data_IF_161161890078
#
_entry.id   IF_161161890078
#
_cell.length_a   1.000
_cell.length_b   1.000
_cell.length_c   1.000
_cell.angle_alpha   90.00
_cell.angle_beta   90.00
_cell.angle_gamma   90.00
#
_symmetry.space_group_name_H-M   'P 1'
#
loop_
_entity.id
_entity.type
_entity.pdbx_description
1 polymer ?
#
# COMPACT_ATOMS: atom_id res chain seq x y z
N UNK A 1 1.50 -51.32 -43.00
CA UNK A 1 2.68 -50.21 -42.83
C UNK A 1 2.28 -49.24 -43.93
N UNK A 2 0.89 -48.31 -43.20
CA UNK A 2 0.76 -47.20 -43.90
C UNK A 2 -0.39 -46.48 -42.62
N UNK A 3 0.43 -45.79 -41.65
CA UNK A 3 -0.79 -45.30 -40.75
C UNK A 3 0.12 -44.32 -40.19
N UNK A 4 1.81 -43.56 -40.72
CA UNK A 4 2.31 -42.53 -39.86
C UNK A 4 2.39 -41.26 -40.32
N UNK A 5 1.93 -41.07 -41.16
CA UNK A 5 2.13 -39.62 -42.21
C UNK A 5 1.23 -38.45 -41.91
N UNK A 6 -0.07 -38.94 -41.49
CA UNK A 6 -0.93 -37.72 -41.01
C UNK A 6 -0.84 -36.92 -39.41
N UNK A 7 0.25 -37.22 -38.81
CA UNK A 7 -0.09 -36.49 -37.34
C UNK A 7 1.18 -35.61 -37.67
N UNK A 8 2.04 -35.51 -38.72
CA UNK A 8 3.08 -34.06 -38.73
C UNK A 8 2.70 -33.00 -39.65
N UNK A 9 1.48 -33.48 -40.45
CA UNK A 9 0.38 -32.13 -41.15
C UNK A 9 -0.22 -31.58 -40.22
N UNK A 10 -1.03 -32.05 -39.19
CA UNK A 10 -1.45 -31.19 -38.00
C UNK A 10 -0.92 -30.26 -36.87
N UNK A 11 0.41 -30.82 -36.62
CA UNK A 11 1.26 -30.16 -36.21
C UNK A 11 1.74 -29.23 -37.31
N UNK A 12 2.08 -28.55 -38.00
CA UNK A 12 2.25 -27.64 -39.10
C UNK A 12 0.96 -26.58 -38.67
N UNK A 13 -0.22 -27.53 -39.02
CA UNK A 13 -1.57 -25.86 -39.18
C UNK A 13 -1.71 -25.30 -37.85
N UNK A 14 -1.64 -25.97 -36.53
CA UNK A 14 -1.39 -25.83 -35.37
C UNK A 14 -0.61 -24.30 -34.99
N UNK A 15 0.52 -24.57 -35.38
CA UNK A 15 1.83 -23.56 -35.31
C UNK A 15 1.95 -22.52 -35.80
N UNK A 16 1.18 -22.70 -37.19
CA UNK A 16 0.61 -21.61 -38.17
C UNK A 16 -0.61 -21.33 -38.03
N UNK A 17 -1.22 -21.66 -37.20
CA UNK A 17 -2.40 -20.65 -36.77
C UNK A 17 -2.61 -19.86 -35.08
N UNK A 18 -1.58 -20.62 -34.31
CA UNK A 18 -1.03 -19.84 -33.52
C UNK A 18 0.00 -18.39 -33.28
N UNK A 19 0.66 -18.41 -34.43
CA UNK A 19 1.31 -17.51 -35.39
C UNK A 19 0.45 -16.93 -36.06
N UNK A 20 -0.71 -16.89 -36.49
CA UNK A 20 -1.22 -16.12 -37.39
C UNK A 20 -2.33 -15.51 -36.23
N UNK A 21 -2.96 -15.90 -35.07
CA UNK A 21 -3.67 -15.49 -33.96
C UNK A 21 -2.76 -14.23 -33.14
N UNK A 22 -1.06 -14.61 -33.16
CA UNK A 22 -0.37 -13.69 -32.60
C UNK A 22 0.07 -11.89 -33.19
N UNK A 23 -0.02 -12.81 -34.92
CA UNK A 23 -0.19 -10.76 -35.57
C UNK A 23 -1.54 -9.92 -36.01
N UNK A 24 -2.85 -10.94 -35.01
CA UNK A 24 -3.77 -10.38 -35.08
C UNK A 24 -3.99 -9.71 -33.74
N UNK A 25 -3.73 -9.85 -32.88
CA UNK A 25 -3.30 -9.21 -31.37
C UNK A 25 -2.80 -8.01 -31.51
N UNK A 26 -1.30 -7.95 -32.14
CA UNK A 26 -0.48 -6.70 -32.18
C UNK A 26 -1.02 -5.94 -33.23
N UNK A 27 -1.76 -6.23 -34.42
CA UNK A 27 -2.08 -5.61 -35.16
C UNK A 27 -3.63 -4.57 -34.99
N UNK A 28 -4.22 -5.13 -33.49
CA UNK A 28 -5.54 -4.10 -33.29
C UNK A 28 -5.39 -2.99 -32.22
N UNK A 29 -4.26 -3.00 -31.87
CA UNK A 29 -3.60 -2.42 -30.30
C UNK A 29 -2.92 -0.77 -31.21
N UNK A 30 -2.21 -0.92 -32.13
CA UNK A 30 -1.30 -0.26 -32.55
C UNK A 30 -2.35 1.29 -34.11
N UNK A 31 -3.23 0.96 -34.01
CA UNK A 31 -3.70 2.19 -35.08
C UNK A 31 -5.06 2.90 -34.31
N UNK A 32 -4.57 3.81 -33.36
CA UNK A 32 -5.66 5.10 -33.24
C UNK A 32 -4.58 6.07 -32.62
N UNK A 33 -4.30 7.14 -33.22
CA UNK A 33 -3.57 8.13 -32.95
C UNK A 33 -1.99 8.50 -32.94
N UNK A 34 -1.02 9.19 -33.22
CA UNK A 34 -1.20 10.53 -34.18
C UNK A 34 -0.21 10.90 -34.59
N UNK A 35 -0.61 10.84 -36.07
CA UNK A 35 0.78 11.75 -37.37
C UNK A 35 0.42 13.32 -36.63
N UNK A 36 1.29 14.24 -36.31
CA UNK A 36 1.04 15.44 -36.43
C UNK A 36 2.36 15.85 -35.69
N UNK A 37 2.88 15.99 -36.84
CA UNK A 37 4.43 17.42 -37.36
C UNK A 37 4.78 18.14 -35.90
N UNK A 38 6.10 17.49 -35.74
CA UNK A 38 7.16 18.90 -35.70
C UNK A 38 7.58 19.87 -36.64
N UNK A 39 7.37 21.19 -36.63
CA UNK A 39 8.88 22.19 -36.63
C UNK A 39 8.16 23.41 -36.55
N UNK A 40 9.40 24.11 -35.75
CA UNK A 40 10.10 25.18 -35.76
C UNK A 40 9.64 26.72 -35.44
N UNK A 41 9.81 26.93 -34.47
CA UNK A 41 10.29 28.98 -34.85
C UNK A 41 10.80 29.11 -32.88
N UNK A 42 11.92 29.17 -32.42
CA UNK A 42 13.11 29.80 -32.88
C UNK A 42 12.83 31.56 -32.76
N UNK A 43 13.10 31.76 -31.53
CA UNK A 43 13.21 33.87 -31.34
C UNK A 43 11.96 34.34 -30.50
N UNK A 44 12.08 34.95 -29.73
CA UNK A 44 12.04 36.35 -29.24
C UNK A 44 12.42 36.68 -27.68
N UNK A 45 13.18 37.30 -27.57
CA UNK A 45 13.72 37.70 -25.92
C UNK A 45 13.54 39.11 -25.53
N UNK A 46 13.05 39.37 -24.47
CA UNK A 46 12.56 40.41 -23.68
C UNK A 46 11.45 41.16 -23.41
N UNK A 47 11.03 42.07 -22.25
CA UNK A 47 11.80 42.46 -21.41
C UNK A 47 11.22 42.50 -20.21
N UNK A 48 11.60 42.24 -18.45
CA UNK A 48 11.19 42.43 -17.73
C UNK A 48 10.49 43.40 -17.57
N UNK A 49 9.08 43.04 -16.78
CA UNK A 49 8.64 44.49 -16.26
C UNK A 49 8.22 44.22 -14.70
N UNK A 50 8.94 45.51 -14.05
CA UNK A 50 8.90 45.48 -12.65
C UNK A 50 7.79 45.51 -11.89
N UNK A 51 7.72 44.70 -11.00
CA UNK A 51 6.16 45.13 -10.51
C UNK A 51 6.66 46.05 -9.12
N UNK A 52 5.59 46.77 -8.27
CA UNK A 52 5.72 47.72 -7.36
C UNK A 52 6.02 47.53 -6.34
N UNK A 53 7.07 48.08 -5.58
CA UNK A 53 7.35 48.26 -3.75
C UNK A 53 6.28 48.69 -3.66
N UNK A 54 5.79 47.37 -2.58
CA UNK A 54 4.52 47.69 -1.68
C UNK A 54 5.50 48.38 -0.42
N UNK A 55 4.88 49.26 0.39
CA UNK A 55 5.35 49.87 1.72
C UNK A 55 4.92 49.11 2.59
N UNK A 56 5.55 48.39 3.69
CA UNK A 56 5.48 47.81 4.70
C UNK A 56 5.20 48.94 5.66
N UNK A 57 3.89 48.49 6.10
CA UNK A 57 3.46 48.93 7.68
C UNK A 57 4.21 48.50 8.58
N UNK A 58 4.32 49.24 9.49
CA UNK A 58 5.13 48.92 10.72
C UNK A 58 3.80 48.09 11.67
N UNK A 59 4.76 46.63 12.36
CA UNK A 59 3.89 45.06 13.03
C UNK A 59 3.76 46.24 14.29
N UNK A 60 2.04 45.56 14.94
CA UNK A 60 2.22 46.21 16.27
C UNK A 60 2.97 44.82 17.15
N UNK A 61 2.94 45.88 18.37
CA UNK A 61 3.98 45.09 19.56
C UNK A 61 3.21 43.56 19.91
N UNK A 62 4.26 42.59 20.34
CA UNK A 62 3.17 41.70 20.88
C UNK A 62 2.55 41.76 22.22
N UNK A 63 1.71 40.77 22.37
CA UNK A 63 1.34 41.09 23.78
C UNK A 63 1.88 40.24 25.38
N UNK A 64 1.57 41.16 26.24
CA UNK A 64 2.53 40.69 27.13
C UNK A 64 1.89 39.05 27.47
N UNK A 65 3.12 38.19 28.31
CA UNK A 65 2.87 37.08 29.08
C UNK A 65 1.78 36.69 29.47
N UNK A 66 0.96 36.01 29.25
CA UNK A 66 -0.07 35.37 30.83
C UNK A 66 0.32 35.12 31.65
N UNK A 67 0.12 35.49 33.11
CA UNK A 67 0.31 34.84 34.29
C UNK A 67 0.42 33.66 34.26
N UNK A 68 1.79 32.69 35.41
CA UNK A 68 1.75 31.26 35.81
C UNK A 68 0.30 30.95 36.02
N UNK A 69 -0.23 29.96 35.50
CA UNK A 69 -1.32 29.14 36.76
C UNK A 69 -1.55 29.39 38.34
N UNK A 70 -1.86 29.51 38.96
CA UNK A 70 -1.49 29.66 40.47
C UNK A 70 -1.84 28.16 40.40
N UNK A 71 -1.10 27.04 41.26
CA UNK A 71 -1.08 26.11 41.63
C UNK A 71 -2.14 25.91 42.55
N UNK A 72 -3.19 24.71 42.36
CA UNK A 72 -4.42 24.52 43.31
C UNK A 72 -3.96 23.55 44.18
N UNK A 73 -3.80 23.10 45.57
CA UNK A 73 -2.87 22.73 46.50
C UNK A 73 -3.64 21.29 47.15
N UNK A 74 -4.91 20.77 45.64
CA UNK A 74 -5.85 19.85 46.18
C UNK A 74 -5.60 19.20 44.75
N UNK A 75 -4.92 18.94 44.00
CA UNK A 75 -5.02 17.95 42.99
C UNK A 75 -3.90 16.84 42.98
N UNK A 76 -3.08 16.78 44.45
CA UNK A 76 -1.85 15.14 44.34
C UNK A 76 -3.10 14.16 45.43
N UNK A 77 -3.79 14.12 45.88
CA UNK A 77 -4.63 13.83 46.79
C UNK A 77 -5.42 13.26 45.75
N UNK A 78 -6.38 13.43 44.72
CA UNK A 78 -7.00 12.37 43.34
C UNK A 78 -5.98 11.22 42.75
N UNK A 79 -4.58 11.82 42.29
CA UNK A 79 -4.13 10.97 41.87
C UNK A 79 -3.59 9.68 42.38
N UNK A 80 -3.58 10.00 43.45
CA UNK A 80 -3.20 8.67 44.15
C UNK A 80 -4.06 7.80 44.83
N UNK A 81 -5.07 7.91 44.82
CA UNK A 81 -6.57 7.34 44.78
C UNK A 81 -6.56 6.90 43.66
N UNK A 82 -6.62 7.43 42.15
CA UNK A 82 -7.11 6.78 41.62
C UNK A 82 -5.98 6.08 40.85
N UNK A 83 -3.75 6.30 41.35
CA UNK A 83 -3.83 5.50 40.98
C UNK A 83 -3.33 4.08 41.78
N UNK A 84 -4.02 4.02 43.14
CA UNK A 84 -4.03 3.11 44.04
C UNK A 84 -5.72 1.86 43.68
N UNK A 85 -6.36 2.33 42.49
CA UNK A 85 -7.57 1.35 42.69
C UNK A 85 -7.33 1.20 41.06
N UNK A 86 -6.70 1.98 40.18
CA UNK A 86 -5.82 1.33 39.11
C UNK A 86 -4.81 -0.04 38.75
N UNK A 87 -4.12 -0.04 40.18
CA UNK A 87 -3.33 -1.04 40.28
C UNK A 87 -4.10 -2.06 41.19
N UNK A 88 -5.14 -1.81 41.95
CA UNK A 88 -5.77 -2.74 42.02
C UNK A 88 -6.38 -3.46 41.06
N UNK A 89 -7.29 -2.78 40.31
CA UNK A 89 -7.67 -3.24 38.50
C UNK A 89 -7.22 -4.18 37.71
N UNK A 90 -5.61 -3.22 37.37
CA UNK A 90 -4.94 -4.04 36.95
C UNK A 90 -4.13 -5.51 37.17
N UNK A 91 -4.21 -5.59 38.92
CA UNK A 91 -3.72 -6.69 39.39
C UNK A 91 -4.87 -7.69 39.33
N UNK A 92 -5.98 -7.79 39.65
CA UNK A 92 -7.29 -8.31 39.09
C UNK A 92 -7.63 -8.74 37.99
N UNK A 93 -7.05 -8.00 36.53
CA UNK A 93 -7.20 -8.25 35.48
C UNK A 93 -6.34 -9.24 35.19
N UNK A 94 -5.27 -9.28 35.57
CA UNK A 94 -3.80 -9.99 35.23
C UNK A 94 -4.43 -11.30 36.10
N UNK A 95 -5.24 -11.24 36.92
CA UNK A 95 -5.40 -12.16 37.52
C UNK A 95 -6.28 -13.41 37.27
N UNK A 96 -7.30 -12.21 36.05
CA UNK A 96 -8.59 -13.08 35.21
C UNK A 96 -7.65 -13.47 33.59
N UNK A 97 -6.38 -12.64 33.18
CA UNK A 97 -5.75 -13.17 32.09
C UNK A 97 -4.67 -13.71 32.38
N UNK A 98 -4.41 -14.37 33.49
CA UNK A 98 -3.41 -15.79 33.44
C UNK A 98 -3.73 -17.14 34.18
N UNK A 99 -4.95 -17.11 34.89
CA UNK A 99 -5.52 -18.37 34.39
C UNK A 99 -5.33 -19.46 36.11
N UNK A 100 -6.29 -19.74 37.06
CA UNK A 100 -5.32 -20.57 37.79
C UNK A 100 -4.21 -21.23 38.34
N UNK A 101 -3.68 -20.79 39.37
CA UNK A 101 -2.37 -21.67 38.92
C UNK A 101 -1.23 -20.49 39.61
N UNK A 102 -0.56 -19.94 38.81
CA UNK A 102 0.35 -18.86 38.86
C UNK A 102 0.13 -17.58 40.17
N UNK A 103 -1.43 -17.62 40.65
CA UNK A 103 -1.62 -16.22 41.20
C UNK A 103 -1.23 -15.43 42.20
N UNK A 104 -0.94 -16.13 43.08
CA UNK A 104 -0.68 -15.24 44.42
C UNK A 104 0.87 -14.73 44.12
N UNK A 105 2.00 -15.40 43.46
CA UNK A 105 3.79 -15.20 42.95
C UNK A 105 3.35 -14.01 42.25
N UNK A 106 2.47 -14.17 40.88
CA UNK A 106 2.07 -13.35 39.74
C UNK A 106 1.99 -11.99 40.49
N UNK A 107 0.90 -12.06 40.96
CA UNK A 107 0.27 -11.00 41.65
C UNK A 107 0.81 -10.16 42.49
N UNK A 108 1.49 -11.17 43.37
CA UNK A 108 2.72 -9.92 44.51
C UNK A 108 3.81 -9.13 43.05
N UNK A 109 3.92 -10.05 42.02
CA UNK A 109 5.33 -9.53 41.23
C UNK A 109 4.23 -8.29 40.27
N UNK A 110 3.25 -8.13 39.53
CA UNK A 110 2.65 -7.05 39.61
C UNK A 110 2.39 -5.71 40.30
N UNK A 111 2.07 -6.20 41.47
CA UNK A 111 1.40 -5.25 42.25
C UNK A 111 2.54 -4.07 43.23
N UNK A 112 3.88 -4.64 43.04
CA UNK A 112 5.19 -3.95 42.88
C UNK A 112 5.90 -3.26 41.64
N UNK A 113 5.13 -3.67 40.58
CA UNK A 113 5.13 -2.61 39.34
C UNK A 113 4.41 -1.56 39.28
N UNK A 114 4.70 0.08 38.84
CA UNK A 114 4.19 1.04 38.18
C UNK A 114 3.14 0.43 37.39
N UNK A 115 1.66 1.29 37.77
CA UNK A 115 0.54 1.00 37.32
C UNK A 115 0.66 0.69 35.65
N UNK A 116 1.84 1.44 35.08
CA UNK A 116 1.28 2.11 33.26
C UNK A 116 1.97 -0.05 33.00
N UNK A 117 3.00 -0.23 33.87
CA UNK A 117 4.17 -1.54 33.20
C UNK A 117 2.77 -2.62 33.55
N UNK A 118 1.84 -2.83 35.13
CA UNK A 118 0.83 -3.96 35.50
C UNK A 118 0.03 -3.76 34.52
N UNK A 119 -0.34 -2.48 33.59
CA UNK A 119 -1.47 -2.98 32.52
C UNK A 119 -0.91 -3.80 31.42
N UNK A 120 0.58 -2.57 30.72
CA UNK A 120 0.72 -3.16 29.65
C UNK A 120 1.16 -4.66 29.56
N UNK A 121 1.81 -5.80 31.13
CA UNK A 121 1.95 -6.98 31.36
C UNK A 121 0.66 -7.41 30.77
N UNK A 122 -0.11 -7.21 30.99
CA UNK A 122 -1.74 -7.96 31.65
C UNK A 122 -2.23 -7.70 29.78
N UNK A 123 -2.02 -6.64 29.28
CA UNK A 123 -2.39 -6.62 27.25
C UNK A 123 -1.66 -7.61 26.56
N UNK A 124 0.03 -7.20 26.97
CA UNK A 124 0.62 -8.45 26.36
C UNK A 124 0.36 -9.83 26.50
N UNK A 125 -0.11 -10.07 27.82
CA UNK A 125 -0.77 -11.50 28.53
C UNK A 125 -1.76 -12.00 27.83
N UNK A 126 -2.89 -11.14 27.67
CA UNK A 126 -4.28 -11.20 26.87
C UNK A 126 -4.03 -11.53 25.83
N UNK A 127 -2.61 -10.95 24.93
CA UNK A 127 -2.82 -10.48 23.05
C UNK A 127 -1.89 -12.12 23.08
N UNK A 128 -0.71 -12.59 24.08
CA UNK A 128 -0.22 -13.88 23.85
C UNK A 128 -1.41 -14.82 23.80
N UNK A 129 -2.32 -14.83 24.63
CA UNK A 129 -3.35 -16.06 25.02
C UNK A 129 -4.36 -15.94 23.74
N UNK A 130 -4.58 -14.65 22.57
CA UNK A 130 -5.40 -14.65 22.02
C UNK A 130 -6.95 -14.51 22.56
N UNK A 131 -6.67 -13.78 23.68
CA UNK A 131 -8.34 -13.42 23.90
C UNK A 131 -9.14 -12.84 23.05
N UNK A 132 -10.71 -13.08 23.09
CA UNK A 132 -11.23 -11.99 22.59
C UNK A 132 -11.26 -10.47 22.24
N UNK A 133 -11.03 -10.26 21.28
CA UNK A 133 -10.76 -8.74 20.39
C UNK A 133 -11.65 -7.66 21.51
N UNK A 134 -12.64 -8.07 22.17
CA UNK A 134 -13.60 -7.20 23.08
C UNK A 134 -13.39 -7.20 24.15
N UNK A 135 -12.44 -8.32 24.96
CA UNK A 135 -11.62 -8.03 26.23
C UNK A 135 -10.34 -7.01 26.19
N UNK A 136 -9.74 -7.15 25.17
CA UNK A 136 -8.67 -6.54 24.92
C UNK A 136 -8.76 -5.48 24.61
N UNK A 137 -9.81 -5.27 23.43
CA UNK A 137 -10.18 -3.35 23.51
C UNK A 137 -10.50 -2.64 24.89
N UNK A 138 -11.72 -3.32 25.68
CA UNK A 138 -11.98 -3.20 27.00
C UNK A 138 -10.78 -2.50 27.68
N UNK A 139 -10.20 -3.37 27.68
CA UNK A 139 -8.58 -3.13 28.68
C UNK A 139 -7.65 -1.78 27.98
N UNK A 140 -7.92 -1.67 26.94
CA UNK A 140 -7.56 -0.35 26.17
C UNK A 140 -7.98 0.77 26.15
N UNK A 141 -9.36 0.39 25.82
CA UNK A 141 -9.98 1.96 26.60
C UNK A 141 -9.87 1.99 27.65
N UNK A 142 -9.79 1.02 29.28
CA UNK A 142 -9.71 1.80 30.65
C UNK A 142 -8.41 2.24 30.49
N UNK A 143 -7.30 1.67 29.97
CA UNK A 143 -5.91 2.22 30.00
C UNK A 143 -6.09 3.72 29.21
N UNK A 144 -6.75 4.58 28.35
CA UNK A 144 -7.03 5.58 27.57
C UNK A 144 -8.04 6.24 28.90
N UNK A 145 -9.13 5.73 29.15
CA UNK A 145 -9.97 6.27 30.58
C UNK A 145 -8.78 6.71 31.49
N UNK A 146 -7.68 5.55 32.14
CA UNK A 146 -6.81 5.72 32.75
C UNK A 146 -5.34 7.09 32.51
N UNK A 147 -5.18 7.21 31.48
CA UNK A 147 -4.13 8.59 30.92
C UNK A 147 -3.07 7.27 30.89
N UNK A 148 -3.18 6.09 30.55
CA UNK A 148 -1.89 5.00 30.63
C UNK A 148 -1.73 4.76 29.29
N UNK A 149 -0.27 5.04 29.42
CA UNK A 149 0.16 5.07 27.64
C UNK A 149 0.33 3.55 27.59
N UNK A 150 -0.06 2.88 26.22
CA UNK A 150 0.19 1.64 25.91
C UNK A 150 1.69 1.59 25.15
N UNK A 151 2.35 0.97 25.52
CA UNK A 151 3.77 0.54 25.00
C UNK A 151 3.86 0.09 23.73
N UNK A 152 4.85 0.24 23.25
CA UNK A 152 4.83 0.11 21.80
C UNK A 152 4.99 -1.74 21.30
N UNK A 153 5.73 -2.07 22.35
CA UNK A 153 6.00 -3.67 21.74
C UNK A 153 4.41 -4.18 22.27
N UNK A 154 3.54 -3.98 22.95
CA UNK A 154 1.93 -4.06 23.18
C UNK A 154 1.02 -3.36 21.67
N UNK A 155 1.22 -1.96 21.46
CA UNK A 155 0.87 -1.77 20.18
C UNK A 155 1.42 -2.93 18.84
N UNK A 156 2.18 -3.15 18.90
CA UNK A 156 2.77 -3.89 17.73
C UNK A 156 2.16 -5.25 17.76
N UNK A 157 2.31 -6.10 19.00
CA UNK A 157 1.40 -7.30 19.57
C UNK A 157 0.10 -6.87 19.10
N UNK A 158 -1.22 -6.09 19.35
CA UNK A 158 -2.04 -5.84 19.24
C UNK A 158 -2.51 -6.03 17.50
N UNK A 159 -1.84 -4.96 16.96
CA UNK A 159 -1.68 -5.30 15.32
C UNK A 159 -1.82 -6.86 14.85
N UNK A 160 -0.48 -7.23 15.78
CA UNK A 160 0.38 -8.67 14.97
C UNK A 160 -1.19 -9.64 14.94
N UNK A 161 -1.88 -9.65 16.18
CA UNK A 161 -2.84 -10.25 16.72
C UNK A 161 -3.93 -10.42 15.75
N UNK A 162 -4.06 -9.39 15.30
CA UNK A 162 -5.33 -9.03 14.39
C UNK A 162 -5.27 -10.17 13.07
N UNK A 163 -6.52 -10.67 12.33
CA UNK A 163 -6.37 -11.47 11.46
C UNK A 163 -6.42 -10.80 10.04
N UNK A 164 -5.47 -11.04 9.17
CA UNK A 164 -5.22 -10.48 8.10
C UNK A 164 -6.61 -10.10 7.25
N UNK A 165 -7.60 -11.06 7.62
CA UNK A 165 -8.33 -11.36 6.79
C UNK A 165 -9.73 -10.42 7.84
N UNK A 166 -9.28 -9.94 8.58
CA UNK A 166 -10.49 -9.08 9.27
C UNK A 166 -10.57 -7.66 9.67
N UNK A 167 -10.40 -6.78 8.20
CA UNK A 167 -10.49 -5.09 7.63
C UNK A 167 -10.94 -4.54 9.49
N UNK A 168 -12.02 -5.45 9.50
CA UNK A 168 -12.70 -4.56 10.49
C UNK A 168 -11.95 -4.41 12.30
N UNK A 169 -11.54 -5.73 12.66
CA UNK A 169 -10.93 -5.61 13.65
C UNK A 169 -9.71 -4.91 13.74
N UNK A 170 -9.02 -5.23 12.53
CA UNK A 170 -7.73 -4.32 12.80
C UNK A 170 -8.20 -2.79 12.93
N UNK A 171 -9.28 -2.15 12.05
CA UNK A 171 -9.62 -1.20 12.09
C UNK A 171 -10.08 -0.45 13.58
N UNK A 172 -10.47 -1.42 14.25
CA UNK A 172 -11.09 -0.98 15.77
C UNK A 172 -10.07 -1.14 16.88
N UNK A 173 -8.69 -2.17 16.49
CA UNK A 173 -7.55 -2.12 16.98
C UNK A 173 -6.63 -0.54 17.09
N UNK A 174 -6.68 -0.36 15.54
CA UNK A 174 -5.78 0.76 15.41
C UNK A 174 -6.51 2.09 15.99
N UNK A 175 -7.66 2.03 15.74
CA UNK A 175 -8.67 3.10 16.18
C UNK A 175 -8.95 3.22 17.74
N UNK A 176 -8.47 2.37 18.51
CA UNK A 176 -8.48 2.51 19.76
C UNK A 176 -7.39 2.72 20.08
N UNK A 177 -5.96 1.95 19.49
CA UNK A 177 -4.33 2.52 19.33
C UNK A 177 -4.38 4.04 19.52
N UNK A 178 -5.39 5.29 18.32
CA UNK A 178 -4.86 6.70 18.28
C UNK A 178 -6.03 6.88 19.26
N UNK A 179 -6.94 6.65 19.87
CA UNK A 179 -7.72 7.01 21.26
C UNK A 179 -6.63 7.05 22.71
N UNK A 180 -5.65 6.29 22.35
CA UNK A 180 -5.06 6.15 23.73
C UNK A 180 -3.41 6.87 23.31
N UNK A 181 -3.49 7.92 24.57
CA UNK A 181 -2.70 8.95 24.63
C UNK A 181 -1.34 8.80 23.85
N UNK A 182 -1.14 7.46 24.14
CA UNK A 182 0.48 7.01 23.93
C UNK A 182 0.69 6.86 22.25
N UNK A 183 -0.56 6.68 21.66
CA UNK A 183 -0.91 6.65 19.98
C UNK A 183 -0.82 8.26 19.54
N UNK A 184 0.34 8.98 19.15
CA UNK A 184 -0.27 10.13 18.72
C UNK A 184 -0.20 10.28 17.09
N UNK A 185 -0.29 9.56 16.38
CA UNK A 185 -0.20 9.55 14.76
C UNK A 185 -1.23 8.76 14.35
N UNK A 186 -1.20 7.52 14.61
CA UNK A 186 -2.24 6.92 13.56
C UNK A 186 -3.40 7.53 14.04
N UNK A 187 -4.47 7.33 12.25
CA UNK A 187 -5.49 7.83 12.01
C UNK A 187 -6.19 9.54 11.82
N UNK A 188 -5.34 10.28 12.57
CA UNK A 188 -4.78 11.49 12.37
C UNK A 188 -4.05 11.64 10.88
N UNK A 189 -4.94 12.32 9.82
CA UNK A 189 -4.68 12.22 8.06
C UNK A 189 -3.41 13.23 8.38
N UNK A 190 -2.25 12.48 9.01
CA UNK A 190 -1.17 13.51 8.76
C UNK A 190 -0.69 14.13 7.34
N UNK A 191 -1.23 13.85 6.20
CA UNK A 191 -1.24 13.65 4.95
C UNK A 191 -2.40 14.76 4.28
N UNK A 192 -2.32 15.68 3.87
CA UNK A 192 -3.95 16.42 3.06
C UNK A 192 -3.74 15.64 2.27
N UNK A 193 -4.86 15.26 1.02
CA UNK A 193 -4.71 15.28 -0.55
C UNK A 193 -4.78 16.46 -1.05
N UNK A 194 -4.38 17.05 -2.07
CA UNK A 194 -4.85 18.02 -2.66
C UNK A 194 -6.00 17.36 -3.27
N UNK A 195 -6.68 18.86 -2.99
CA UNK A 195 -7.84 18.92 -4.37
C UNK A 195 -7.83 18.48 -5.43
N UNK A 196 -8.48 18.12 -6.08
CA UNK A 196 -8.53 18.07 -8.08
C UNK A 196 -9.21 19.42 -7.91
N UNK A 197 -8.58 19.88 -9.03
CA UNK A 197 -9.01 21.65 -9.90
C UNK A 197 -10.75 21.17 -10.26
N UNK A 198 -11.37 22.02 -9.40
CA UNK A 198 -13.04 21.88 -9.46
C UNK A 198 -13.19 22.51 -10.99
N UNK A 199 -12.30 23.83 -11.68
CA UNK A 199 -12.64 24.40 -12.83
C UNK A 199 -12.16 23.75 -13.89
N UNK A 200 -12.91 23.02 -14.94
CA UNK A 200 -12.82 22.16 -15.90
C UNK A 200 -11.41 22.56 -16.79
N UNK A 201 -11.39 23.84 -17.02
CA UNK A 201 -10.26 24.31 -17.82
C UNK A 201 -8.91 24.14 -16.91
N UNK A 202 -8.96 24.30 -15.91
CA UNK A 202 -7.72 24.12 -14.84
C UNK A 202 -7.87 22.73 -14.66
N UNK A 203 -8.78 21.81 -14.67
CA UNK A 203 -8.87 20.52 -14.11
C UNK A 203 -8.46 19.48 -15.70
N UNK A 204 -8.89 20.05 -16.98
CA UNK A 204 -8.00 19.81 -17.66
C UNK A 204 -6.32 19.95 -18.04
N UNK A 205 -6.28 21.14 -17.91
CA UNK A 205 -4.73 21.28 -17.59
C UNK A 205 -3.82 21.03 -17.12
N UNK A 206 -4.25 20.85 -15.87
CA UNK A 206 -3.33 20.22 -14.67
C UNK A 206 -3.34 18.27 -14.75
N UNK A 207 -4.57 17.79 -15.06
CA UNK A 207 -4.90 16.18 -15.36
C UNK A 207 -3.91 15.83 -16.41
N UNK A 208 -3.86 16.63 -17.17
CA UNK A 208 -3.20 16.31 -19.07
C UNK A 208 -1.83 16.67 -18.45
N UNK A 209 -1.01 17.05 -17.12
CA UNK A 209 0.43 17.37 -16.86
C UNK A 209 0.36 16.22 -15.62
N UNK A 210 -0.40 15.46 -15.36
CA UNK A 210 0.15 14.00 -14.40
C UNK A 210 0.68 13.03 -14.95
N UNK A 211 2.02 12.87 -14.67
CA UNK A 211 2.70 11.17 -15.49
C UNK A 211 1.56 9.97 -15.10
N UNK A 212 1.00 9.41 -16.18
CA UNK A 212 -0.07 8.45 -16.13
C UNK A 212 0.86 6.84 -15.25
N UNK A 213 0.20 6.52 -14.23
CA UNK A 213 1.01 5.14 -13.74
C UNK A 213 1.75 3.89 -14.59
N UNK A 214 2.83 3.76 -14.08
CA UNK A 214 3.90 2.98 -14.98
C UNK A 214 2.78 1.84 -15.65
N UNK A 215 2.83 1.47 -17.26
CA UNK A 215 1.94 0.60 -17.56
C UNK A 215 2.62 -0.61 -16.81
N UNK A 216 1.56 -1.86 -16.33
CA UNK A 216 1.66 -3.31 -16.36
C UNK A 216 1.91 -4.07 -17.15
N UNK A 217 3.26 -4.73 -17.89
CA UNK A 217 3.20 -5.51 -18.66
C UNK A 217 3.60 -6.80 -18.62
N UNK A 218 2.95 -7.26 -16.93
CA UNK A 218 3.26 -8.47 -16.55
C UNK A 218 2.20 -9.44 -17.17
N UNK A 219 1.49 -9.04 -17.62
CA UNK A 219 0.54 -10.52 -18.23
C UNK A 219 0.65 -10.40 -19.71
N UNK A 220 1.14 -9.64 -20.47
CA UNK A 220 1.73 -9.66 -21.66
C UNK A 220 3.02 -10.13 -22.23
N UNK A 221 4.40 -10.04 -20.67
CA UNK A 221 5.36 -10.72 -20.49
C UNK A 221 5.44 -12.59 -20.27
N UNK A 222 4.31 -12.50 -19.14
CA UNK A 222 4.00 -14.10 -18.95
C UNK A 222 3.26 -14.81 -19.77
N UNK A 223 2.28 -14.10 -20.84
CA UNK A 223 1.87 -15.17 -22.21
C UNK A 223 3.20 -14.80 -22.61
N UNK A 224 4.19 -13.96 -23.29
CA UNK A 224 4.93 -14.14 -23.91
C UNK A 224 6.25 -15.03 -23.44
N UNK A 225 6.22 -14.97 -22.38
CA UNK A 225 7.26 -16.02 -21.51
C UNK A 225 6.76 -17.91 -21.91
N UNK A 226 5.28 -17.58 -21.06
CA UNK A 226 4.72 -19.39 -21.75
C UNK A 226 4.69 -19.56 -23.53
N UNK A 227 4.25 -18.58 -23.95
CA UNK A 227 4.25 -19.07 -25.36
C UNK A 227 5.77 -18.98 -25.52
N UNK A 228 6.75 -18.36 -25.71
CA UNK A 228 8.48 -19.08 -25.73
C UNK A 228 8.10 -20.10 -25.10
N UNK A 229 8.09 -20.56 -23.90
CA UNK A 229 8.30 -21.44 -22.95
C UNK A 229 7.70 -23.09 -23.84
N UNK A 230 6.39 -23.01 -24.22
CA UNK A 230 5.39 -23.53 -25.42
C UNK A 230 6.25 -24.17 -26.46
N UNK A 231 6.65 -22.95 -26.94
CA UNK A 231 7.31 -23.46 -28.64
C UNK A 231 8.58 -23.60 -28.50
N UNK A 232 9.71 -23.27 -27.31
CA UNK A 232 10.90 -24.32 -27.03
C UNK A 232 10.32 -25.81 -26.68
N UNK A 233 9.23 -26.05 -26.29
CA UNK A 233 8.50 -27.51 -26.07
C UNK A 233 8.39 -28.39 -27.28
N UNK A 234 7.96 -27.02 -28.07
CA UNK A 234 7.10 -27.83 -29.57
C UNK A 234 8.47 -28.30 -30.04
N UNK A 235 9.78 -27.21 -30.17
CA UNK A 235 10.56 -27.56 -31.53
C UNK A 235 11.55 -28.94 -30.46
N UNK A 236 11.68 -29.01 -29.62
CA UNK A 236 12.46 -29.86 -29.11
C UNK A 236 12.02 -31.42 -29.41
N UNK A 237 10.75 -31.67 -29.69
CA UNK A 237 10.41 -32.93 -30.27
C UNK A 237 9.90 -33.67 -28.88
N UNK A 238 9.11 -34.88 -28.60
CA UNK A 238 8.80 -36.05 -28.20
C UNK A 238 10.34 -36.47 -27.41
N UNK A 239 11.40 -36.79 -28.21
CA UNK A 239 12.56 -37.15 -27.62
C UNK A 239 13.48 -36.89 -27.28
N UNK A 240 13.47 -35.01 -27.25
CA UNK A 240 14.76 -34.87 -26.64
C UNK A 240 14.10 -34.31 -25.09
N UNK A 241 12.58 -34.17 -24.84
CA UNK A 241 12.02 -34.01 -23.92
C UNK A 241 11.98 -35.92 -23.26
N UNK A 242 11.99 -36.75 -23.47
CA UNK A 242 12.44 -38.14 -23.39
C UNK A 242 13.51 -38.31 -22.45
N UNK A 243 14.72 -37.62 -23.29
CA UNK A 243 16.28 -38.09 -23.07
C UNK A 243 16.41 -36.91 -21.93
N UNK A 244 16.03 -35.65 -21.96
CA UNK A 244 16.49 -34.97 -20.95
C UNK A 244 15.70 -34.72 -19.58
N UNK A 245 14.55 -35.71 -19.46
CA UNK A 245 14.03 -35.98 -17.69
C UNK A 245 15.11 -37.56 -17.69
N UNK A 246 15.84 -37.85 -17.56
CA UNK A 246 16.44 -39.07 -16.82
C UNK A 246 15.42 -39.34 -15.52
N UNK A 247 15.49 -40.47 -14.99
CA UNK A 247 14.81 -41.08 -14.18
C UNK A 247 14.69 -40.81 -12.61
N UNK A 248 16.01 -39.76 -12.60
CA UNK A 248 16.14 -39.16 -11.39
C UNK A 248 15.63 -37.86 -11.36
N UNK A 249 14.50 -37.48 -10.92
CA UNK A 249 14.02 -37.00 -10.02
C UNK A 249 14.41 -35.45 -9.89
N UNK A 250 14.78 -35.11 -10.59
CA UNK A 250 15.24 -33.59 -10.61
C UNK A 250 14.27 -32.85 -11.67
N UNK A 251 13.71 -31.52 -10.92
CA UNK A 251 12.55 -31.13 -12.06
C UNK A 251 13.72 -29.79 -12.45
N UNK A 252 14.33 -29.88 -13.42
CA UNK A 252 14.86 -28.53 -13.88
C UNK A 252 15.07 -28.70 -15.55
N UNK A 253 14.67 -28.42 -16.38
CA UNK A 253 15.31 -27.93 -17.93
C UNK A 253 16.31 -27.78 -17.50
N UNK A 254 17.60 -28.14 -18.03
CA UNK A 254 19.24 -27.55 -18.31
C UNK A 254 18.83 -26.04 -18.56
N UNK A 255 18.92 -25.43 -17.63
CA UNK A 255 18.81 -23.76 -18.64
C UNK A 255 19.86 -23.27 -19.62
N UNK A 256 20.57 -23.99 -20.05
CA UNK A 256 20.78 -23.56 -21.49
C UNK A 256 20.08 -23.94 -22.48
N UNK A 257 19.05 -24.77 -22.60
CA UNK A 257 18.53 -24.95 -23.54
C UNK A 257 17.25 -24.02 -23.40
N UNK A 258 16.70 -23.42 -22.52
CA UNK A 258 15.34 -22.40 -22.47
C UNK A 258 16.66 -21.22 -22.73
N UNK A 259 17.83 -20.68 -22.64
CA UNK A 259 18.78 -19.88 -22.73
C UNK A 259 18.62 -19.99 -24.27
N UNK A 260 18.61 -20.95 -25.14
CA UNK A 260 19.25 -21.49 -26.50
C UNK A 260 18.21 -20.89 -27.32
N UNK A 261 16.91 -21.42 -26.84
CA UNK A 261 15.46 -20.91 -27.06
C UNK A 261 15.05 -19.52 -26.92
N UNK A 262 15.25 -19.09 -26.03
CA UNK A 262 14.80 -17.22 -25.92
C UNK A 262 16.45 -16.56 -26.22
N UNK A 263 17.22 -17.08 -26.81
CA UNK A 263 18.40 -16.60 -27.95
C UNK A 263 17.86 -16.54 -29.55
N UNK A 264 16.89 -17.45 -29.77
CA UNK A 264 16.34 -17.57 -31.17
C UNK A 264 15.22 -17.32 -31.14
N UNK A 265 14.61 -16.78 -29.76
CA UNK A 265 13.55 -15.78 -30.04
C UNK A 265 13.59 -14.95 -29.95
N UNK A 266 14.61 -14.32 -29.28
CA UNK A 266 15.68 -13.19 -29.06
C UNK A 266 15.93 -12.33 -30.92
N UNK A 267 16.78 -13.29 -31.22
CA UNK A 267 17.18 -13.22 -33.12
C UNK A 267 15.84 -12.93 -33.88
N UNK A 268 15.27 -13.81 -33.51
CA UNK A 268 13.84 -13.68 -34.75
C UNK A 268 12.97 -12.18 -34.19
N UNK A 269 13.34 -11.80 -32.76
CA UNK A 269 12.26 -10.38 -33.13
C UNK A 269 12.58 -9.35 -33.02
N UNK A 270 14.47 -9.45 -33.03
CA UNK A 270 15.19 -8.43 -33.45
C UNK A 270 15.11 -7.98 -34.86
N UNK A 271 15.05 -9.20 -35.64
CA UNK A 271 15.21 -8.39 -37.22
C UNK A 271 13.27 -8.35 -37.19
N UNK A 272 12.24 -8.69 -36.48
CA UNK A 272 10.42 -8.57 -36.81
C UNK A 272 9.93 -7.55 -36.17
N UNK A 273 10.65 -7.19 -35.09
CA UNK A 273 9.91 -5.69 -34.18
C UNK A 273 10.50 -5.01 -33.59
N UNK A 274 11.78 -5.30 -34.09
CA UNK A 274 12.59 -3.80 -33.25
C UNK A 274 13.22 -4.08 -31.86
N UNK A 275 12.81 -5.56 -31.33
CA UNK A 275 13.55 -5.91 -29.99
C UNK A 275 12.31 -5.64 -29.25
N UNK A 276 10.52 -5.54 -29.47
CA UNK A 276 9.91 -5.62 -28.10
C UNK A 276 9.65 -6.79 -27.73
N UNK A 277 9.65 -7.60 -28.08
CA UNK A 277 9.00 -9.06 -27.33
C UNK A 277 10.75 -9.48 -26.88
N UNK A 278 11.97 -9.11 -27.43
CA UNK A 278 13.01 -9.28 -26.49
C UNK A 278 13.07 -8.49 -25.35
N UNK A 279 12.58 -7.05 -25.38
CA UNK A 279 12.63 -6.42 -24.19
C UNK A 279 11.98 -6.94 -23.05
N UNK A 280 10.73 -7.53 -23.81
CA UNK A 280 9.71 -8.29 -22.64
C UNK A 280 10.17 -9.44 -22.26
N UNK A 281 11.00 -10.24 -22.57
CA UNK A 281 11.61 -11.11 -22.71
C UNK A 281 12.77 -10.72 -21.64
N UNK A 282 13.14 -10.11 -22.25
CA UNK A 282 14.28 -10.01 -20.97
C UNK A 282 14.11 -9.16 -19.81
N UNK A 283 12.56 -8.48 -19.80
CA UNK A 283 12.31 -7.90 -17.92
C UNK A 283 12.09 -9.14 -17.12
N UNK A 284 11.08 -9.75 -18.24
CA UNK A 284 10.15 -11.71 -17.72
C UNK A 284 11.54 -12.02 -17.10
N UNK A 285 12.31 -12.47 -17.57
CA UNK A 285 13.23 -13.03 -17.32
C UNK A 285 14.24 -12.54 -16.12
N UNK A 286 14.49 -11.20 -16.22
CA UNK A 286 15.82 -10.82 -15.21
C UNK A 286 14.23 -10.17 -13.63
N UNK A 287 13.00 -10.58 -13.56
CA UNK A 287 11.82 -10.77 -13.03
C UNK A 287 11.77 -12.36 -12.13
N UNK A 288 12.36 -13.10 -12.86
CA UNK A 288 12.09 -14.66 -12.70
C UNK A 288 12.94 -14.93 -11.73
N UNK A 289 14.66 -14.23 -12.10
CA UNK A 289 15.82 -14.46 -11.26
C UNK A 289 16.08 -13.42 -10.18
N UNK A 290 15.56 -12.90 -9.79
CA UNK A 290 16.07 -11.70 -8.92
C UNK A 290 14.73 -11.14 -8.02
N UNK A 291 13.95 -12.50 -7.05
CA UNK A 291 13.59 -11.98 -5.66
C UNK A 291 14.82 -10.84 -4.88
N UNK A 292 14.17 -9.30 -4.99
CA UNK A 292 14.88 -8.66 -4.48
C UNK A 292 14.20 -8.24 -2.99
N UNK A 293 14.83 -8.75 -2.13
CA UNK A 293 14.59 -8.34 -0.93
C UNK A 293 14.00 -6.51 -0.65
N UNK A 294 15.07 -6.00 -1.12
CA UNK A 294 15.30 -4.88 -1.33
C UNK A 294 14.17 -3.84 -2.05
N UNK A 295 13.79 -4.56 -2.92
CA UNK A 295 12.12 -4.22 -3.93
C UNK A 295 11.02 -4.21 -3.06
N UNK A 296 11.00 -5.63 -2.67
CA UNK A 296 9.98 -5.65 -1.61
C UNK A 296 9.70 -4.74 -0.23
N UNK A 297 10.86 -4.85 0.59
CA UNK A 297 11.00 -4.52 1.45
C UNK A 297 10.39 -2.72 0.92
N UNK A 298 11.15 -2.11 0.01
CA UNK A 298 10.53 -0.86 -0.30
C UNK A 298 9.23 -0.74 -0.50
N UNK A 299 9.07 -1.59 -1.58
CA UNK A 299 7.48 -1.73 -1.76
C UNK A 299 6.35 -1.56 -0.60
N UNK A 300 6.37 -2.66 0.45
CA UNK A 300 6.12 -2.62 1.55
C UNK A 300 6.16 -1.31 2.48
N UNK A 301 7.31 -0.98 3.04
CA UNK A 301 7.64 0.50 3.57
C UNK A 301 7.15 1.68 3.13
N UNK A 302 6.72 1.36 1.79
CA UNK A 302 6.08 2.76 1.02
C UNK A 302 4.09 2.93 0.64
N UNK A 303 3.86 1.39 1.13
CA UNK A 303 2.22 1.05 1.28
C UNK A 303 2.05 1.02 3.04
N UNK A 304 2.91 0.96 3.45
CA UNK A 304 2.87 0.48 4.98
C UNK A 304 2.64 2.55 5.33
N UNK A 305 3.62 3.39 5.13
CA UNK A 305 3.69 4.65 5.48
C UNK A 305 2.88 5.26 4.86
N UNK A 306 2.38 4.81 3.88
CA UNK A 306 1.27 5.83 2.93
C UNK A 306 0.11 5.53 3.65
N UNK A 307 -0.28 4.19 3.60
CA UNK A 307 -1.16 3.87 3.79
C UNK A 307 -1.49 4.00 5.58
N UNK A 308 -0.31 4.50 6.20
CA UNK A 308 -0.69 4.52 7.91
C UNK A 308 -1.01 6.88 8.22
N UNK A 309 -0.89 7.06 7.08
CA UNK A 309 -0.49 8.64 7.11
C UNK A 309 -1.46 8.81 6.30
N UNK A 310 -2.14 8.48 5.52
CA UNK A 310 -3.53 8.32 5.00
C UNK A 310 -4.64 7.95 5.91
N UNK A 311 -4.57 7.05 6.99
CA UNK A 311 -5.33 6.93 8.17
C UNK A 311 -6.27 5.54 7.31
N UNK A 312 -5.79 4.77 6.46
CA UNK A 312 -5.95 3.60 6.39
C UNK A 312 -5.79 2.28 7.41
N UNK A 313 -7.13 1.60 7.42
CA UNK A 313 -6.95 0.97 8.50
C UNK A 313 -6.46 -0.86 8.03
N UNK A 314 -6.08 -0.80 6.75
CA UNK A 314 -5.52 -1.80 6.40
C UNK A 314 -3.77 -1.24 5.59
N UNK A 315 -3.75 -0.56 6.27
CA UNK A 315 -2.00 0.16 5.78
C UNK A 315 -1.17 -0.96 6.12
N UNK A 316 -0.91 -1.85 7.26
CA UNK A 316 0.18 -2.75 6.97
C UNK A 316 -0.78 -4.15 5.90
N UNK A 317 -1.29 -4.07 5.48
CA UNK A 317 -2.21 -5.20 4.35
C UNK A 317 -1.36 -5.16 3.27
N UNK A 318 -1.13 -5.91 2.21
CA UNK A 318 -0.63 -5.85 1.15
C UNK A 318 -1.30 -5.31 -0.19
N UNK A 319 -1.00 -4.36 -0.79
CA UNK A 319 -1.73 -3.62 -1.43
C UNK A 319 -2.68 -4.12 -2.71
N UNK A 320 -4.00 -4.67 -2.29
CA UNK A 320 -4.64 -5.47 -3.72
C UNK A 320 -6.35 -4.92 -3.56
N UNK A 321 -6.54 -4.83 -4.95
CA UNK A 321 -7.71 -4.38 -5.08
C UNK A 321 -9.00 -5.51 -4.15
N UNK A 322 -8.42 -6.73 -4.19
CA UNK A 322 -9.64 -7.62 -3.58
C UNK A 322 -9.47 -7.75 -2.67
N UNK A 323 -8.69 -6.98 -1.65
CA UNK A 323 -8.68 -6.56 0.04
C UNK A 323 -9.92 -5.61 0.43
N UNK A 324 -9.74 -4.62 -0.43
CA UNK A 324 -10.58 -3.30 -0.23
C UNK A 324 -11.71 -3.13 -1.35
N UNK A 325 -12.20 -4.34 -2.10
CA UNK A 325 -12.81 -4.13 -3.13
C UNK A 325 -14.55 -4.17 -2.66
N UNK A 326 -14.21 -4.92 -1.50
CA UNK A 326 -15.72 -4.80 -0.40
C UNK A 326 -16.01 -3.35 -0.48
N UNK A 327 -17.41 -2.44 -0.59
CA UNK A 327 -17.76 -1.94 -0.15
C UNK A 327 -18.06 -1.42 1.23
N UNK A 328 -18.00 -2.59 2.04
CA UNK A 328 -18.05 -2.19 3.79
C UNK A 328 -16.59 -2.08 4.13
N UNK A 329 -15.29 -2.35 3.51
CA UNK A 329 -14.18 -2.07 3.98
C UNK A 329 -13.91 -0.21 3.55
N UNK A 330 -14.10 -0.18 2.54
CA UNK A 330 -14.41 1.36 2.56
C UNK A 330 -15.32 2.31 3.07
N UNK A 331 -16.74 1.78 3.43
CA UNK A 331 -17.52 2.23 4.30
C UNK A 331 -16.82 2.88 6.03
N UNK A 332 -16.25 1.28 6.15
CA UNK A 332 -15.46 1.20 7.14
C UNK A 332 -14.54 2.50 7.58
N UNK A 333 -13.57 2.65 7.04
CA UNK A 333 -12.88 3.42 6.99
C UNK A 333 -13.38 5.26 6.66
N UNK A 334 -14.21 5.23 6.38
CA UNK A 334 -15.06 6.43 6.31
C UNK A 334 -15.66 6.85 6.91
N UNK A 335 -16.56 5.48 7.90
CA UNK A 335 -16.92 5.57 9.16
C UNK A 335 -16.12 5.96 10.51
N UNK A 336 -15.19 5.15 10.23
CA UNK A 336 -14.02 5.97 11.45
C UNK A 336 -13.48 6.99 11.12
N UNK A 337 -13.26 7.95 10.01
CA UNK A 337 -13.23 9.37 9.82
C UNK A 337 -14.05 10.05 10.54
N UNK A 338 -14.99 9.69 10.41
CA UNK A 338 -16.44 10.41 11.07
C UNK A 338 -16.62 10.65 12.17
N UNK A 339 -15.85 9.36 13.27
CA UNK A 339 -15.82 9.34 14.42
C UNK A 339 -14.43 9.99 15.08
N UNK A 340 -13.50 10.37 14.47
CA UNK A 340 -11.90 10.66 14.85
C UNK A 340 -12.61 12.16 15.85
N UNK A 341 -12.46 11.77 17.04
CA UNK A 341 -12.45 13.11 17.91
C UNK A 341 -11.28 13.95 17.61
N UNK A 342 -11.68 14.56 17.10
CA UNK A 342 -10.41 15.56 16.03
C UNK A 342 -10.61 16.46 14.84
N UNK A 343 -11.47 16.06 14.40
CA UNK A 343 -12.01 17.29 12.89
C UNK A 343 -13.09 18.26 13.77
N UNK A 344 -12.30 18.88 14.32
CA UNK A 344 -12.24 20.28 14.77
C UNK A 344 -11.69 20.86 13.57
N UNK A 345 -12.42 21.50 12.82
CA UNK A 345 -12.35 22.87 12.24
C UNK A 345 -11.89 22.77 10.33
N UNK A 346 -11.85 21.48 9.86
CA UNK A 346 -11.95 21.52 8.64
C UNK A 346 -12.90 21.09 8.05
N UNK A 347 -13.69 21.97 7.74
CA UNK A 347 -15.39 21.45 7.15
C UNK A 347 -15.54 20.21 6.06
N UNK A 348 -15.98 19.35 6.43
CA UNK A 348 -16.68 18.68 5.11
C UNK A 348 -15.42 17.55 4.16
N UNK A 349 -14.21 17.84 4.87
CA UNK A 349 -12.96 17.53 4.61
C UNK A 349 -12.55 16.52 4.44
N UNK A 350 -12.50 15.57 3.73
CA UNK A 350 -11.53 14.39 2.72
C UNK A 350 -12.19 13.12 3.59
N UNK A 351 -13.48 13.03 3.30
CA UNK A 351 -14.12 11.47 3.29
C UNK A 351 -13.70 10.97 1.63
N UNK A 352 -12.91 11.12 1.32
CA UNK A 352 -12.08 10.88 -0.21
C UNK A 352 -11.47 9.09 0.08
N UNK A 353 -12.38 8.07 0.77
CA UNK A 353 -11.60 7.07 0.84
C UNK A 353 -11.43 6.68 -0.02
N UNK A 354 -11.86 6.55 -1.48
CA UNK A 354 -11.69 6.01 -2.80
C UNK A 354 -10.44 6.49 -3.38
N UNK A 355 -10.21 7.74 -3.04
CA UNK A 355 -8.75 8.24 -3.42
C UNK A 355 -7.48 7.93 -2.52
N UNK A 356 -7.89 8.13 -1.31
CA UNK A 356 -6.84 7.86 0.04
C UNK A 356 -6.81 6.03 -0.62
N UNK A 357 -7.23 5.47 -0.98
CA UNK A 357 -7.12 3.86 -1.46
C UNK A 357 -6.89 3.99 -2.50
N UNK A 358 -6.75 4.64 -3.91
CA UNK A 358 -5.72 4.67 -4.98
C UNK A 358 -4.46 5.43 -4.49
N UNK A 359 -4.18 6.26 -4.22
CA UNK A 359 -3.14 6.61 -3.57
C UNK A 359 -1.96 5.77 -2.90
N UNK A 360 -2.41 5.00 -2.16
CA UNK A 360 -2.18 4.06 -1.52
C UNK A 360 -1.81 2.61 -2.18
N UNK A 361 -2.89 2.22 -3.25
CA UNK A 361 -2.63 0.95 -4.37
C UNK A 361 -1.40 1.25 -5.07
N UNK A 362 -1.49 2.89 -5.48
CA UNK A 362 -0.46 3.28 -6.30
C UNK A 362 1.27 3.76 -5.27
N UNK A 363 1.63 4.01 -4.62
CA UNK A 363 2.44 4.03 -3.59
C UNK A 363 3.59 3.43 -4.12
N UNK A 364 3.17 1.66 -3.70
CA UNK A 364 4.92 1.11 -4.11
C UNK A 364 5.01 0.63 -5.96
N UNK A 365 4.41 1.77 -6.72
CA UNK A 365 4.75 2.27 -8.07
C UNK A 365 5.93 3.17 -7.87
N UNK A 366 5.07 4.17 -7.19
CA UNK A 366 5.38 5.43 -6.93
C UNK A 366 6.83 5.65 -6.74
N UNK A 367 7.21 4.33 -5.66
CA UNK A 367 8.37 4.12 -4.92
C UNK A 367 9.62 3.87 -5.39
N UNK A 368 9.08 2.55 -6.18
CA UNK A 368 9.63 1.72 -7.43
C UNK A 368 10.26 2.84 -8.78
N UNK A 369 9.31 3.24 -8.86
CA UNK A 369 9.61 4.04 -10.31
C UNK A 369 10.74 5.15 -9.81
N UNK A 370 10.74 6.05 -8.45
CA UNK A 370 11.51 6.98 -8.66
C UNK A 370 13.19 6.32 -7.69
N UNK A 371 13.15 4.99 -7.51
CA UNK A 371 14.13 4.28 -7.24
C UNK A 371 15.26 3.82 -8.24
N UNK A 372 14.39 3.05 -9.10
CA UNK A 372 14.56 2.42 -10.11
C UNK A 372 14.56 2.85 -11.45
N UNK A 373 14.34 3.85 -11.75
CA UNK A 373 14.12 4.76 -12.79
C UNK A 373 13.36 4.01 -13.37
N UNK A 374 11.65 3.48 -13.02
CA UNK A 374 10.55 3.15 -14.01
C UNK A 374 10.61 1.93 -14.48
N UNK A 375 11.72 1.18 -13.56
CA UNK A 375 11.70 -0.49 -13.70
C UNK A 375 10.73 -1.33 -12.97
N UNK A 376 9.31 -1.13 -12.94
CA UNK A 376 8.40 -1.91 -12.27
C UNK A 376 8.73 -3.77 -11.81
N UNK A 377 8.68 -4.16 -10.75
CA UNK A 377 9.00 -5.44 -10.94
C UNK A 377 8.37 -6.18 -9.53
N UNK A 378 7.87 -5.68 -8.68
CA UNK A 378 6.94 -5.97 -7.04
C UNK A 378 6.10 -5.63 -7.08
N UNK A 379 5.64 -4.14 -7.39
CA UNK A 379 4.33 -3.03 -7.59
C UNK A 379 3.67 -3.72 -8.35
N UNK A 380 2.22 -3.83 -8.29
CA UNK A 380 1.06 -4.05 -9.35
C UNK A 380 0.39 -2.59 -9.42
N UNK A 381 0.40 -2.00 -10.40
CA UNK A 381 -0.60 -0.51 -10.23
C UNK A 381 -1.79 -0.96 -10.81
N UNK A 382 -1.77 -1.93 -11.52
CA UNK A 382 -3.57 -2.49 -12.57
C UNK A 382 -4.29 -2.73 -11.12
N UNK A 383 -3.74 -2.66 -9.97
CA UNK A 383 -4.58 -3.03 -8.57
C UNK A 383 -5.62 -2.24 -8.56
N UNK A 384 -4.99 -0.78 -8.61
CA UNK A 384 -6.15 0.51 -8.59
C UNK A 384 -6.30 0.72 -9.92
N UNK A 385 -6.39 0.16 -11.07
CA UNK A 385 -7.67 0.36 -11.72
C UNK A 385 -8.59 -0.90 -11.48
N UNK A 386 -7.92 -2.15 -11.15
CA UNK A 386 -9.13 -2.86 -10.85
C UNK A 386 -10.11 -2.87 -9.39
N UNK A 387 -9.29 -2.29 -8.83
CA UNK A 387 -10.57 -1.31 -7.53
C UNK A 387 -11.73 -0.57 -8.22
N UNK A 388 -11.23 0.90 -8.93
CA UNK A 388 -12.09 1.40 -9.76
C UNK A 388 -13.29 0.63 -10.66
N UNK A 389 -12.58 -0.89 -11.17
CA UNK A 389 -13.77 -1.26 -12.14
C UNK A 389 -14.68 -2.47 -11.03
N UNK A 390 -14.17 -2.38 -10.00
CA UNK A 390 -15.18 -3.26 -9.05
C UNK A 390 -16.01 -2.23 -8.72
N UNK A 391 -15.56 -1.19 -8.02
CA UNK A 391 -16.86 -0.55 -7.75
C UNK A 391 -17.82 0.42 -8.65
N UNK A 392 -16.96 0.43 -10.05
CA UNK A 392 -18.14 0.91 -10.96
C UNK A 392 -19.08 -0.55 -11.01
N UNK A 393 -19.00 -1.57 -11.03
CA UNK A 393 -19.57 -2.60 -11.10
C UNK A 393 -20.39 -2.76 -9.90
N UNK A 394 -20.20 -2.79 -8.58
CA UNK A 394 -20.98 -2.13 -7.67
C UNK A 394 -21.63 -1.13 -7.43
N UNK A 395 -21.39 -0.27 -8.15
CA UNK A 395 -22.22 1.31 -8.06
C UNK A 395 -23.36 0.92 -9.28
N UNK A 396 -23.64 -0.42 -10.02
CA UNK A 396 -24.97 -0.10 -10.89
C UNK A 396 -26.12 -0.93 -10.10
N UNK A 397 -25.67 -1.76 -8.94
CA UNK A 397 -26.61 -2.00 -8.27
C UNK A 397 -26.82 -1.87 -6.87
N UNK A 398 -25.52 -0.93 -6.23
CA UNK A 398 -25.30 -0.12 -4.96
C UNK A 398 -25.07 1.48 -4.98
N UNK A 399 -26.22 2.02 -4.66
CA UNK A 399 -26.02 3.44 -4.34
C UNK A 399 -25.01 4.41 -3.51
N UNK A 400 -24.63 3.34 -2.14
CA UNK A 400 -23.50 4.01 -1.40
C UNK A 400 -22.29 3.53 -2.94
N UNK A 401 -21.84 2.53 -3.23
CA UNK A 401 -20.81 2.49 -3.80
C UNK A 401 -20.78 3.83 -5.11
N UNK A 402 -22.04 3.79 -5.45
CA UNK A 402 -22.46 4.93 -6.48
C UNK A 402 -21.59 6.58 -5.90
N UNK A 403 -21.82 6.86 -4.07
CA UNK A 403 -21.61 7.75 -3.44
C UNK A 403 -20.08 8.19 -3.18
N UNK A 404 -19.59 6.66 -2.70
CA UNK A 404 -18.41 6.66 -2.72
C UNK A 404 -17.73 6.98 -4.33
N UNK A 405 -17.83 6.84 -5.16
CA UNK A 405 -17.34 6.92 -6.50
C UNK A 405 -17.23 8.53 -6.71
N UNK A 406 -18.56 9.19 -6.39
CA UNK A 406 -18.78 10.28 -7.00
C UNK A 406 -17.93 10.97 -5.69
N UNK A 407 -17.49 10.78 -4.88
CA UNK A 407 -16.36 11.41 -3.56
C UNK A 407 -15.37 11.94 -4.03
N UNK A 408 -15.13 13.15 -4.25
CA UNK A 408 -13.79 13.82 -4.55
C UNK A 408 -13.97 14.32 -6.27
N UNK A 409 -15.29 14.38 -6.48
CA UNK A 409 -15.75 15.45 -7.79
C UNK A 409 -15.73 14.64 -8.99
N UNK A 410 -15.12 13.28 -9.12
CA UNK A 410 -14.60 12.85 -10.39
C UNK A 410 -15.65 12.73 -11.28
N UNK A 411 -15.63 12.63 -12.49
CA UNK A 411 -17.19 12.88 -13.59
C UNK A 411 -16.75 11.29 -13.87
N UNK A 412 -18.22 10.76 -14.72
CA UNK A 412 -17.85 9.71 -15.57
C UNK A 412 -16.90 9.36 -16.72
N UNK A 413 -15.70 8.58 -16.46
CA UNK A 413 -15.30 8.55 -17.64
C UNK A 413 -13.19 9.50 -17.27
N UNK A 414 -13.67 9.98 -16.06
CA UNK A 414 -12.24 10.62 -15.65
C UNK A 414 -11.56 9.48 -14.73
N UNK A 415 -11.22 8.19 -15.17
CA UNK A 415 -10.92 7.26 -14.12
C UNK A 415 -9.65 7.02 -14.65
N UNK A 416 -8.89 7.41 -15.93
CA UNK A 416 -7.34 7.45 -16.18
C UNK A 416 -6.96 8.94 -15.70
N UNK A 417 -7.28 9.73 -15.88
CA UNK A 417 -6.87 10.87 -14.63
C UNK A 417 -6.83 10.59 -13.84
N UNK A 418 -8.08 10.61 -12.62
CA UNK A 418 -7.95 10.09 -11.19
C UNK A 418 -6.70 9.48 -11.03
N UNK A 419 -6.58 8.28 -11.71
CA UNK A 419 -5.08 7.68 -11.56
C UNK A 419 -4.00 7.85 -11.86
N UNK A 420 -3.94 8.64 -12.38
CA UNK A 420 -2.45 10.30 -12.52
C UNK A 420 -2.24 10.92 -11.58
N UNK A 421 -3.46 11.71 -11.40
CA UNK A 421 -3.65 12.27 -9.87
C UNK A 421 -3.42 11.47 -8.78
N UNK A 422 -3.54 10.18 -8.54
CA UNK A 422 -3.31 9.44 -7.20
C UNK A 422 -1.77 9.03 -7.27
N UNK A 423 -1.14 9.23 -8.72
CA UNK A 423 -0.14 8.54 -8.72
C UNK A 423 0.92 9.61 -8.21
N UNK A 424 0.60 11.18 -8.46
CA UNK A 424 1.53 11.94 -8.16
C UNK A 424 1.16 12.09 -6.93
N UNK A 425 0.06 11.94 -6.41
CA UNK A 425 0.20 12.44 -5.03
C UNK A 425 0.56 11.45 -4.43
N UNK A 426 1.07 10.09 -4.73
CA UNK A 426 1.54 8.77 -3.58
C UNK A 426 3.21 9.36 -4.18
N UNK A 427 3.91 9.69 -5.14
CA UNK A 427 5.02 10.16 -5.32
C UNK A 427 5.38 11.76 -3.99
N UNK A 428 4.38 12.57 -3.55
CA UNK A 428 4.36 13.59 -3.18
C UNK A 428 4.42 12.88 -2.09
N UNK A 429 3.61 12.04 -1.34
CA UNK A 429 3.35 11.90 -0.33
C UNK A 429 4.57 10.97 0.43
N UNK A 430 5.43 10.28 -0.71
CA UNK A 430 6.77 9.50 -0.65
C UNK A 430 7.86 10.49 -0.24
N UNK A 431 7.74 11.35 -0.21
CA UNK A 431 9.08 12.46 -0.81
C UNK A 431 8.97 13.25 0.78
N UNK A 432 7.78 13.41 1.15
CA UNK A 432 7.53 14.14 2.35
C UNK A 432 7.37 13.25 3.76
N UNK A 433 7.34 11.27 3.24
CA UNK A 433 7.30 10.80 4.41
C UNK A 433 8.43 9.75 3.79
N UNK A 434 9.94 9.88 3.48
CA UNK A 434 11.17 9.53 2.63
C UNK A 434 11.98 8.95 4.22
N UNK A 435 11.87 9.97 5.38
CA UNK A 435 12.77 9.37 6.44
C UNK A 435 11.89 8.16 7.48
N UNK A 436 10.50 7.83 7.59
CA UNK A 436 9.82 6.77 8.01
C UNK A 436 9.66 5.75 6.83
N UNK A 437 10.02 5.95 5.54
CA UNK A 437 9.88 4.54 4.23
C UNK A 437 11.50 4.31 4.64
N UNK A 438 12.11 4.96 4.90
CA UNK A 438 13.61 4.17 5.01
C UNK A 438 14.06 3.59 6.31
N UNK A 439 13.48 4.22 7.42
CA UNK A 439 13.12 3.66 8.85
C UNK A 439 12.58 2.62 8.71
N UNK A 440 11.66 1.92 7.63
CA UNK A 440 10.29 1.35 8.38
C UNK A 440 11.25 -0.03 7.29
N UNK A 441 12.00 0.36 5.43
CA UNK A 441 12.84 -0.53 4.91
C UNK A 441 13.94 -1.09 5.67
N UNK A 442 14.91 -0.26 6.29
CA UNK A 442 15.79 -1.32 6.79
C UNK A 442 15.62 -1.91 7.50
N UNK A 443 14.53 -1.84 8.84
CA UNK A 443 14.27 -2.95 9.76
C UNK A 443 13.39 -3.79 9.36
N UNK A 444 12.74 -4.09 8.11
CA UNK A 444 12.21 -5.56 7.36
C UNK A 444 13.45 -5.81 6.85
N UNK A 445 14.78 -5.01 5.87
CA UNK A 445 15.61 -6.09 5.59
C UNK A 445 16.17 -6.28 6.21
N UNK A 446 16.82 -6.14 7.91
CA UNK A 446 17.68 -6.24 8.59
C UNK A 446 16.98 -8.03 9.34
N UNK A 447 15.76 -7.74 9.59
CA UNK A 447 15.27 -9.32 10.26
C UNK A 447 13.75 -9.70 10.05
N UNK A 448 12.84 -9.09 8.62
CA UNK A 448 11.55 -9.24 8.66
C UNK A 448 10.67 -8.71 9.44
N UNK A 449 10.20 -7.55 9.10
CA UNK A 449 9.45 -6.60 10.31
C UNK A 449 7.91 -7.36 10.56
N UNK A 450 7.23 -7.35 11.49
CA UNK A 450 5.70 -7.64 11.51
C UNK A 450 5.14 -6.51 11.45
N UNK A 451 3.47 -6.56 11.05
CA UNK A 451 2.69 -5.79 10.46
C UNK A 451 2.55 -4.66 12.01
N UNK A 452 2.69 -5.10 12.87
CA UNK A 452 2.85 -4.36 14.08
C UNK A 452 4.55 -3.69 14.62
N UNK A 453 5.21 -4.36 14.17
CA UNK A 453 6.60 -3.38 14.37
C UNK A 453 7.17 -2.33 13.27
N UNK A 454 5.90 -2.44 12.01
CA UNK A 454 6.19 -1.26 10.84
C UNK A 454 5.19 0.23 11.49
N UNK A 455 4.17 -0.49 12.04
CA UNK A 455 3.38 0.96 12.83
C UNK A 455 4.32 1.42 13.75
N UNK A 456 5.08 0.74 14.77
CA UNK A 456 5.92 1.19 15.66
C UNK A 456 6.78 2.20 15.11
N UNK A 457 7.47 1.19 14.18
CA UNK A 457 8.88 2.12 13.74
C UNK A 457 8.56 3.26 12.66
N UNK A 458 7.19 3.60 11.98
CA UNK A 458 6.61 4.80 11.90
C UNK A 458 6.50 5.47 12.91
N UNK A 459 5.89 5.38 14.04
CA UNK A 459 5.23 6.51 14.97
C UNK A 459 6.60 7.27 15.59
N UNK A 460 8.04 6.04 15.60
CA UNK A 460 8.86 6.72 16.63
C UNK A 460 10.16 8.06 15.08
N UNK A 461 9.59 7.45 14.00
CA UNK A 461 10.23 8.14 12.67
C UNK A 461 9.22 9.45 12.16
N UNK A 462 7.89 9.70 12.58
CA UNK A 462 6.99 10.75 12.53
C UNK A 462 6.94 11.42 13.97
N UNK A 463 7.83 11.54 14.74
CA UNK A 463 7.87 12.02 16.00
C UNK A 463 9.02 12.79 16.01
#
# INVERSE_FOLDING_TARGET
>A
MRASSAAGGRRLLLVAALAAGARGAVGAAGARGAVGSASARLAARAPSRAAPRALAAPSPPPPPPPPPPAEQPGARTGALAFGARAAERGAAAASLAFGLGAGRALDKSLSRLPAAAQYNAVLQGTLARRAPASETLALIDEMSRARIRVAPDAHAALVDAQPESDVEAMARALDALARNPAGSAFGYCAASLDRPPTNEARRRRALGGYAPPPADARELERAVLLGAALLGAALLGDELVANLLPATGVLAPPLALVGAVAAALLGADRYANRGAAADLLARAAARVGAASLEREALADAAACAVGYALGLPWCTLEPRASRIASADALRLAAAADAAAPGARGGGEADARVVDRALVWLLAPAAAEAAEFGGSLRVAEPAQARALLAALRRAARADGAARALLADGGWAEGEDEERLGWAYAQAGRLLRQLAPAVQSVRSAMEEGGLSPGGAIVALERSLR
#
